data_IF_713948334207
#
_entry.id   IF_713948334207
#
_cell.length_a   1.000
_cell.length_b   1.000
_cell.length_c   1.000
_cell.angle_alpha   90.00
_cell.angle_beta   90.00
_cell.angle_gamma   90.00
#
_symmetry.space_group_name_H-M   'P 1'
#
loop_
_entity.id
_entity.type
_entity.pdbx_description
1 polymer ?
#
# COMPACT_ATOMS: atom_id res chain seq x y z
N UNK A 1 26.99 1.99 22.78
CA UNK A 1 26.61 2.10 21.38
C UNK A 1 24.79 2.12 22.03
N UNK A 2 23.92 3.08 22.17
CA UNK A 2 22.65 3.42 22.44
C UNK A 2 21.89 2.55 21.35
N UNK A 3 21.74 1.03 21.77
CA UNK A 3 20.12 0.93 21.12
C UNK A 3 18.85 1.91 20.83
N UNK A 4 18.39 2.01 19.75
CA UNK A 4 17.60 2.96 19.32
C UNK A 4 16.16 2.10 19.53
N UNK A 5 16.04 1.77 20.17
CA UNK A 5 14.27 1.90 20.91
C UNK A 5 13.76 2.11 19.81
N UNK A 6 13.40 1.80 18.79
CA UNK A 6 12.08 2.29 18.34
C UNK A 6 10.95 3.10 18.94
N UNK A 7 11.22 4.25 19.10
CA UNK A 7 9.55 5.00 19.92
C UNK A 7 8.36 4.69 18.93
N UNK A 8 7.57 4.25 19.72
CA UNK A 8 5.91 3.73 19.23
C UNK A 8 5.32 4.92 18.54
N UNK A 9 4.71 4.87 17.64
CA UNK A 9 3.78 6.14 16.80
C UNK A 9 2.64 6.62 18.21
N UNK A 10 3.42 8.08 18.71
CA UNK A 10 3.02 9.20 19.43
C UNK A 10 1.09 9.21 19.78
N UNK A 11 0.58 8.82 18.47
CA UNK A 11 -0.90 8.82 18.85
C UNK A 11 -1.01 7.53 19.00
N UNK A 12 -0.28 6.33 19.09
CA UNK A 12 -0.95 5.42 19.71
C UNK A 12 -1.53 5.44 21.35
N UNK A 13 -2.49 5.09 22.18
CA UNK A 13 -2.61 5.64 23.32
C UNK A 13 -2.23 4.50 24.82
N UNK A 14 -1.75 3.60 24.50
CA UNK A 14 -1.04 2.47 24.98
C UNK A 14 -0.48 1.69 24.29
N UNK A 15 1.17 2.05 24.08
CA UNK A 15 2.17 1.08 23.10
C UNK A 15 2.22 -0.51 23.61
N UNK A 16 2.13 -0.88 24.69
CA UNK A 16 2.09 -2.14 25.81
C UNK A 16 1.04 -3.04 25.40
N UNK A 17 -0.41 -2.29 25.47
CA UNK A 17 -1.32 -3.13 24.88
C UNK A 17 -1.66 -2.82 23.52
N UNK A 18 -1.03 -2.80 22.65
CA UNK A 18 -1.41 -2.18 21.11
C UNK A 18 -0.14 -3.81 20.26
N UNK A 19 -1.65 -4.47 20.11
CA UNK A 19 -1.31 -5.81 18.96
C UNK A 19 -1.63 -5.17 16.95
N UNK A 20 -0.64 -4.92 16.98
CA UNK A 20 -0.92 -4.87 15.01
C UNK A 20 -1.46 -5.38 14.46
N UNK A 21 -1.38 -6.85 14.70
CA UNK A 21 -2.47 -7.71 14.03
C UNK A 21 -2.90 -8.54 14.49
N UNK A 22 -4.32 -8.39 13.60
CA UNK A 22 -5.97 -8.85 14.08
C UNK A 22 -5.95 -10.05 14.21
N UNK A 23 -5.34 -11.30 13.30
CA UNK A 23 -5.12 -12.70 13.10
C UNK A 23 -3.56 -13.55 13.49
N UNK A 24 -4.01 -14.03 14.53
CA UNK A 24 -3.37 -15.04 15.01
C UNK A 24 -3.52 -16.56 14.20
N UNK A 25 -2.74 -16.74 13.01
CA UNK A 25 -3.26 -18.50 12.12
C UNK A 25 -3.02 -19.79 13.64
N UNK A 26 -1.66 -19.15 14.10
CA UNK A 26 -1.80 -20.56 15.29
C UNK A 26 -3.52 -20.70 15.87
N UNK A 27 -4.18 -19.88 15.93
CA UNK A 27 -5.25 -20.25 16.82
C UNK A 27 -6.77 -20.03 15.86
N UNK A 28 -6.67 -20.15 14.64
CA UNK A 28 -7.45 -20.16 13.80
C UNK A 28 -6.93 -20.87 12.30
N UNK A 29 -7.28 -22.14 12.23
CA UNK A 29 -6.95 -23.66 11.86
C UNK A 29 -7.42 -22.84 10.14
N UNK A 30 -8.77 -22.35 10.33
CA UNK A 30 -9.39 -22.30 8.83
C UNK A 30 -8.93 -21.19 7.74
N UNK A 31 -8.77 -20.29 8.88
CA UNK A 31 -7.60 -18.77 8.51
C UNK A 31 -6.34 -19.14 7.77
N UNK A 32 -5.79 -20.62 8.78
CA UNK A 32 -4.14 -20.51 8.56
C UNK A 32 -4.01 -21.43 7.10
N UNK A 33 -5.37 -22.23 7.32
CA UNK A 33 -5.53 -23.50 6.07
C UNK A 33 -5.49 -22.88 4.52
N UNK A 34 -6.79 -21.70 4.53
CA UNK A 34 -6.33 -20.72 3.55
C UNK A 34 -5.70 -19.91 3.32
N UNK A 35 -4.76 -19.14 4.11
CA UNK A 35 -3.86 -18.12 4.09
C UNK A 35 -2.22 -18.63 3.44
N UNK A 36 -2.10 -19.96 3.99
CA UNK A 36 -1.21 -20.68 3.46
C UNK A 36 -1.21 -21.58 2.18
N UNK A 37 -2.54 -21.87 1.82
CA UNK A 37 -2.81 -22.41 0.39
C UNK A 37 -2.58 -20.90 -0.50
N UNK A 38 -3.50 -19.99 -0.22
CA UNK A 38 -3.07 -17.79 -1.08
C UNK A 38 -1.54 -18.24 -0.93
N UNK A 39 -0.67 -18.33 -0.13
CA UNK A 39 0.74 -17.75 -0.18
C UNK A 39 1.28 -19.15 -0.89
N UNK A 40 0.75 -20.25 -1.08
CA UNK A 40 1.54 -21.78 -1.94
C UNK A 40 1.22 -21.53 -3.55
N UNK A 41 -0.03 -20.34 -3.70
CA UNK A 41 -0.39 -20.02 -5.25
C UNK A 41 0.72 -18.99 -5.31
N UNK A 42 0.71 -17.75 -4.86
CA UNK A 42 1.19 -16.71 -5.02
C UNK A 42 3.25 -16.69 -5.39
N UNK A 43 3.54 -17.38 -4.56
CA UNK A 43 4.75 -18.14 -5.37
C UNK A 43 5.16 -18.00 -6.98
N UNK A 44 4.06 -18.78 -7.33
CA UNK A 44 4.51 -18.77 -9.14
C UNK A 44 4.35 -17.63 -9.41
N UNK A 45 3.58 -16.48 -8.92
CA UNK A 45 3.79 -15.18 -9.80
C UNK A 45 4.85 -14.60 -9.31
N UNK A 46 5.59 -14.45 -7.13
CA UNK A 46 6.65 -13.97 -7.78
C UNK A 46 7.49 -14.57 -7.95
N UNK A 47 7.72 -15.78 -8.61
CA UNK A 47 9.16 -16.43 -9.58
C UNK A 47 9.01 -15.96 -10.63
N UNK A 48 7.39 -15.37 -11.48
CA UNK A 48 7.61 -15.04 -12.81
C UNK A 48 7.93 -13.35 -12.45
N UNK A 49 7.33 -12.91 -11.87
CA UNK A 49 7.77 -11.61 -11.62
C UNK A 49 9.34 -11.22 -11.37
N UNK A 50 9.56 -11.92 -10.23
CA UNK A 50 11.40 -12.07 -9.87
C UNK A 50 12.40 -12.37 -11.20
N UNK A 51 11.86 -13.36 -12.38
CA UNK A 51 12.49 -13.74 -13.43
C UNK A 51 12.59 -12.58 -14.18
N UNK A 52 11.41 -11.81 -14.63
CA UNK A 52 10.86 -10.51 -15.21
C UNK A 52 11.96 -9.14 -14.60
N UNK A 53 11.39 -9.12 -13.91
CA UNK A 53 12.64 -8.08 -12.95
C UNK A 53 13.98 -8.07 -13.25
N UNK A 54 14.55 -9.17 -13.54
CA UNK A 54 16.11 -8.81 -14.11
C UNK A 54 15.85 -9.79 -15.50
N UNK A 55 15.49 -9.85 -16.35
CA UNK A 55 15.59 -10.70 -18.17
C UNK A 55 16.49 -10.48 -18.76
N UNK A 56 17.50 -9.65 -18.30
CA UNK A 56 18.86 -9.13 -19.01
C UNK A 56 19.62 -10.35 -18.13
N UNK A 57 19.42 -10.85 -16.95
CA UNK A 57 20.83 -11.17 -16.42
C UNK A 57 20.32 -12.98 -16.66
N UNK A 58 21.32 -13.68 -17.60
CA UNK A 58 20.74 -15.12 -17.59
C UNK A 58 20.73 -16.24 -16.50
N UNK A 59 21.51 -15.58 -15.36
CA UNK A 59 20.79 -16.49 -13.95
C UNK A 59 19.20 -16.24 -13.82
N UNK A 60 18.73 -15.22 -14.01
CA UNK A 60 17.68 -14.92 -13.16
C UNK A 60 16.29 -15.93 -13.09
N UNK A 61 16.27 -16.41 -14.48
CA UNK A 61 15.30 -17.71 -14.03
C UNK A 61 15.66 -18.83 -13.48
N UNK A 62 16.94 -18.89 -13.42
CA UNK A 62 17.20 -20.02 -12.61
C UNK A 62 17.30 -19.43 -10.85
N UNK A 63 17.69 -18.34 -10.49
CA UNK A 63 17.70 -17.69 -9.23
C UNK A 63 16.09 -17.95 -9.01
N UNK A 64 15.43 -17.56 -9.43
CA UNK A 64 14.28 -17.54 -9.47
C UNK A 64 13.03 -18.43 -9.39
N UNK A 65 13.60 -19.84 -9.83
CA UNK A 65 13.54 -21.19 -9.61
C UNK A 65 13.58 -21.55 -7.85
N UNK A 66 14.80 -21.48 -7.52
CA UNK A 66 15.57 -21.39 -6.47
C UNK A 66 14.79 -21.11 -5.25
N UNK A 67 14.47 -19.65 -5.43
CA UNK A 67 14.09 -18.64 -4.53
C UNK A 67 11.98 -19.53 -4.68
N UNK A 68 11.75 -19.84 -5.63
CA UNK A 68 10.32 -20.71 -5.29
C UNK A 68 10.30 -22.14 -4.43
N UNK A 69 11.48 -22.85 -4.57
CA UNK A 69 12.32 -23.73 -3.69
C UNK A 69 12.19 -23.53 -2.28
N UNK A 70 12.94 -22.61 -2.04
CA UNK A 70 13.24 -22.11 -1.16
C UNK A 70 11.95 -21.53 0.05
N UNK A 71 11.06 -20.99 -0.86
CA UNK A 71 9.98 -20.29 0.16
C UNK A 71 9.41 -21.38 0.59
N UNK A 72 8.74 -22.44 -0.66
CA UNK A 72 7.58 -23.11 -0.45
C UNK A 72 8.12 -24.30 0.71
N UNK A 73 9.80 -24.41 0.81
CA UNK A 73 9.97 -25.11 2.03
C UNK A 73 9.87 -24.80 3.03
N UNK A 74 10.27 -23.10 3.43
CA UNK A 74 10.44 -22.41 4.53
C UNK A 74 8.80 -22.37 5.12
N UNK A 75 7.78 -22.38 3.47
CA UNK A 75 5.92 -21.78 3.92
C UNK A 75 5.96 -23.04 4.75
N UNK A 76 5.96 -24.64 3.57
CA UNK A 76 5.34 -25.93 4.65
C UNK A 76 6.19 -26.13 6.15
N UNK A 77 7.82 -25.47 6.67
CA UNK A 77 8.34 -25.35 7.85
C UNK A 77 7.13 -24.77 9.45
N UNK A 78 6.40 -23.42 8.10
CA UNK A 78 5.60 -22.76 9.14
C UNK A 78 4.81 -23.10 9.46
N UNK A 79 3.81 -23.72 8.06
CA UNK A 79 2.52 -24.21 8.31
C UNK A 79 2.75 -25.32 9.47
N UNK A 80 3.76 -26.26 9.59
CA UNK A 80 4.02 -27.63 10.27
C UNK A 80 4.35 -27.28 11.87
N UNK A 81 4.93 -26.40 11.98
CA UNK A 81 5.35 -25.90 12.85
C UNK A 81 4.30 -25.62 14.19
N UNK A 82 4.62 -26.75 15.40
CA UNK A 82 3.71 -26.97 16.57
C UNK A 82 4.38 -25.66 17.23
N UNK A 83 3.74 -24.30 16.76
CA UNK A 83 3.91 -23.34 17.97
C UNK A 83 3.00 -23.31 19.03
N UNK A 84 3.37 -23.23 20.46
CA UNK A 84 2.70 -22.79 21.65
C UNK A 84 1.86 -22.00 20.97
N UNK A 85 0.56 -21.84 21.49
CA UNK A 85 -0.23 -20.75 21.77
C UNK A 85 -0.22 -19.62 22.11
N UNK A 86 0.85 -19.70 23.30
CA UNK A 86 1.57 -18.37 23.89
C UNK A 86 2.64 -17.76 23.16
N UNK A 87 3.04 -18.45 22.20
CA UNK A 87 4.52 -18.36 21.23
C UNK A 87 4.11 -16.46 20.78
N UNK A 88 4.94 -16.17 20.00
CA UNK A 88 4.42 -14.90 18.96
C UNK A 88 3.86 -15.35 18.30
N UNK A 89 2.29 -14.50 17.64
CA UNK A 89 1.35 -15.13 16.64
C UNK A 89 2.14 -15.32 15.56
N UNK A 90 1.24 -16.38 14.77
CA UNK A 90 2.29 -16.25 13.34
C UNK A 90 1.21 -15.54 12.48
N UNK A 91 1.03 -14.36 11.69
CA UNK A 91 0.37 -13.89 11.45
C UNK A 91 0.53 -13.64 9.83
N UNK A 92 -0.32 -12.61 9.05
CA UNK A 92 0.18 -12.57 7.35
C UNK A 92 1.39 -12.06 7.57
N UNK A 93 1.74 -10.82 7.94
CA UNK A 93 2.90 -10.36 8.39
C UNK A 93 3.74 -10.87 8.18
N UNK A 94 4.05 -12.39 8.94
CA UNK A 94 5.14 -13.15 8.96
C UNK A 94 5.33 -14.00 7.48
N UNK A 95 4.39 -14.56 7.52
CA UNK A 95 4.27 -14.91 5.44
C UNK A 95 4.55 -13.68 4.55
N UNK A 96 4.48 -12.48 4.29
CA UNK A 96 4.62 -11.80 3.54
C UNK A 96 5.98 -11.53 3.97
N UNK A 97 6.80 -11.15 5.12
CA UNK A 97 8.09 -11.10 5.62
C UNK A 97 8.92 -12.23 4.68
N UNK A 98 7.95 -13.06 5.23
CA UNK A 98 9.26 -14.46 4.29
C UNK A 98 9.33 -14.58 3.17
N UNK A 99 8.05 -14.13 2.23
CA UNK A 99 8.51 -13.73 0.97
C UNK A 99 9.78 -12.81 0.70
N UNK A 100 9.62 -11.47 1.44
CA UNK A 100 10.51 -10.50 1.00
C UNK A 100 12.24 -10.69 1.12
N UNK A 101 12.17 -11.76 2.16
CA UNK A 101 13.72 -12.17 2.72
C UNK A 101 13.80 -12.81 1.81
N UNK A 102 13.39 -14.38 1.33
CA UNK A 102 13.55 -15.43 0.34
C UNK A 102 14.28 -14.25 -1.36
N UNK A 103 13.03 -13.36 -1.57
CA UNK A 103 13.17 -12.76 -2.44
C UNK A 103 14.68 -12.32 -2.91
N UNK A 104 14.78 -11.51 -1.46
CA UNK A 104 16.44 -10.88 -1.30
C UNK A 104 17.70 -11.58 -1.37
N UNK A 105 17.41 -12.65 -0.95
CA UNK A 105 18.37 -13.82 -0.83
C UNK A 105 18.56 -14.31 -1.58
N UNK A 106 17.89 -14.43 -2.58
CA UNK A 106 18.11 -14.44 -4.16
C UNK A 106 18.34 -13.58 -5.24
N UNK A 107 18.63 -12.48 -4.76
CA UNK A 107 19.07 -11.20 -5.54
C UNK A 107 18.32 -10.11 -6.07
N UNK A 108 17.13 -10.78 -5.36
CA UNK A 108 15.65 -9.60 -6.32
C UNK A 108 15.44 -8.70 -5.25
N UNK A 109 15.85 -8.06 -5.08
CA UNK A 109 15.76 -6.26 -4.16
C UNK A 109 14.07 -5.61 -3.88
N UNK A 110 13.72 -5.43 -5.51
CA UNK A 110 13.09 -5.03 -5.77
C UNK A 110 12.12 -5.53 -7.36
N UNK A 111 11.38 -6.46 -7.43
CA UNK A 111 10.92 -6.98 -8.25
C UNK A 111 9.48 -6.00 -9.20
N UNK A 112 9.39 -5.48 -8.35
CA UNK A 112 8.51 -4.60 -9.15
C UNK A 112 9.06 -3.20 -9.16
N UNK A 113 9.49 -2.92 -9.08
CA UNK A 113 10.09 -1.63 -9.60
C UNK A 113 9.35 -0.87 -10.69
N UNK A 114 10.25 -1.68 -11.60
CA UNK A 114 10.16 -1.43 -13.55
C UNK A 114 7.97 -1.39 -13.34
N UNK A 115 7.81 -1.94 -12.84
CA UNK A 115 5.78 -1.97 -12.72
C UNK A 115 5.26 -0.82 -11.96
N UNK A 116 5.71 -0.30 -10.90
CA UNK A 116 5.77 0.53 -10.23
C UNK A 116 6.19 2.10 -11.36
N UNK A 117 7.36 2.36 -11.42
CA UNK A 117 7.58 3.60 -12.26
C UNK A 117 6.50 3.38 -13.54
N UNK A 118 6.14 2.34 -14.14
CA UNK A 118 5.07 2.61 -15.66
C UNK A 118 3.93 2.77 -14.67
N UNK A 119 3.21 2.30 -13.55
CA UNK A 119 2.09 2.72 -13.31
C UNK A 119 2.14 4.31 -12.48
N UNK A 120 2.70 4.73 -11.93
CA UNK A 120 3.35 5.98 -11.54
C UNK A 120 2.88 6.97 -13.09
N UNK A 121 4.23 6.87 -13.67
CA UNK A 121 3.71 7.62 -14.44
C UNK A 121 2.48 7.54 -15.76
N UNK A 122 2.14 6.75 -15.42
CA UNK A 122 0.94 6.57 -16.60
C UNK A 122 -0.59 7.04 -15.50
N UNK A 123 0.14 7.05 -14.43
CA UNK A 123 -0.91 8.03 -13.49
C UNK A 123 -1.09 9.22 -13.10
N UNK A 124 0.26 9.94 -13.23
CA UNK A 124 0.52 11.05 -13.53
C UNK A 124 0.31 12.41 -14.32
N UNK A 125 0.48 11.40 -15.76
CA UNK A 125 -0.35 11.70 -16.80
C UNK A 125 -2.27 12.01 -16.95
N UNK A 126 -2.73 10.94 -15.70
CA UNK A 126 -4.09 11.44 -15.91
C UNK A 126 -4.65 12.44 -14.72
N UNK A 127 -3.83 12.39 -13.80
CA UNK A 127 -3.86 13.54 -12.57
C UNK A 127 -4.38 14.60 -12.93
N UNK A 128 -4.01 15.83 -13.63
CA UNK A 128 -5.03 16.76 -13.99
C UNK A 128 -6.33 16.93 -14.42
N UNK A 129 -6.09 16.09 -15.15
CA UNK A 129 -7.88 15.69 -15.35
C UNK A 129 -8.85 15.42 -13.89
N UNK A 130 -8.18 14.43 -13.47
CA UNK A 130 -8.28 14.05 -12.30
C UNK A 130 -8.92 15.20 -11.32
N UNK A 131 -7.86 16.31 -11.20
CA UNK A 131 -8.07 17.02 -9.88
C UNK A 131 -9.17 18.37 -10.85
N UNK A 132 -9.10 18.71 -11.99
CA UNK A 132 -10.02 19.10 -12.53
C UNK A 132 -11.52 19.16 -12.30
N UNK A 133 -11.75 17.43 -12.57
CA UNK A 133 -13.11 16.93 -12.22
C UNK A 133 -13.42 17.01 -11.10
N UNK A 134 -12.60 16.65 -9.60
CA UNK A 134 -12.73 17.24 -8.28
C UNK A 134 -13.13 18.58 -8.39
N UNK A 135 -12.44 19.39 -9.01
CA UNK A 135 -12.82 21.15 -8.64
C UNK A 135 -13.89 21.65 -8.99
N UNK A 136 -14.50 20.79 -10.48
CA UNK A 136 -16.10 21.20 -10.30
C UNK A 136 -17.29 20.53 -9.65
N UNK A 137 -17.21 20.01 -8.92
CA UNK A 137 -17.77 19.20 -7.91
C UNK A 137 -18.15 20.61 -6.86
N UNK A 138 -19.57 21.18 -6.98
CA UNK A 138 -19.58 22.47 -6.25
C UNK A 138 -20.26 21.62 -4.70
N UNK A 139 -21.09 20.72 -5.06
CA UNK A 139 -21.38 20.43 -3.91
C UNK A 139 -20.45 19.31 -3.00
N UNK A 140 -19.91 19.98 -1.07
CA UNK A 140 -18.96 19.55 -0.74
C UNK A 140 -18.85 18.42 -0.30
N UNK A 141 -20.03 17.70 -0.18
CA UNK A 141 -20.36 16.50 0.05
C UNK A 141 -20.09 15.18 -0.77
N UNK A 142 -20.98 15.63 -1.83
CA UNK A 142 -20.50 14.90 -2.98
C UNK A 142 -18.94 14.95 -3.48
N UNK A 143 -18.07 16.28 -3.49
CA UNK A 143 -16.46 16.34 -3.34
C UNK A 143 -15.99 15.41 -2.85
N UNK A 144 -16.38 15.06 -1.07
CA UNK A 144 -15.55 14.49 -0.37
C UNK A 144 -15.80 13.08 -0.41
N UNK A 145 -17.25 12.49 -1.00
CA UNK A 145 -17.76 11.55 -1.17
C UNK A 145 -16.86 11.20 -3.02
N UNK A 146 -16.61 11.71 -3.57
CA UNK A 146 -15.85 11.16 -4.91
C UNK A 146 -14.27 11.18 -4.39
N UNK A 147 -14.10 11.84 -3.40
CA UNK A 147 -12.36 11.76 -3.05
C UNK A 147 -11.80 10.33 -2.44
N UNK A 148 -12.92 10.35 -1.22
CA UNK A 148 -12.95 8.86 -0.23
C UNK A 148 -12.88 7.68 -0.90
N UNK A 149 -14.35 7.59 -2.21
CA UNK A 149 -14.18 6.68 -3.27
C UNK A 149 -13.12 6.37 -4.14
N UNK A 150 -12.57 7.27 -4.90
CA UNK A 150 -11.04 7.51 -4.84
C UNK A 150 -10.13 7.00 -4.69
N UNK A 151 -9.82 6.99 -3.38
CA UNK A 151 -9.09 6.41 -2.17
C UNK A 151 -9.27 5.01 -2.13
N UNK A 152 -10.84 4.23 -1.73
CA UNK A 152 -10.67 3.15 -1.79
C UNK A 152 -10.38 2.41 -3.34
N UNK A 153 -10.90 3.25 -4.59
CA UNK A 153 -10.90 2.58 -5.78
C UNK A 153 -9.58 2.46 -6.01
N UNK A 154 -8.44 3.07 -5.86
CA UNK A 154 -7.19 3.19 -6.10
C UNK A 154 -6.53 1.95 -5.38
N UNK A 155 -6.54 1.81 -3.94
CA UNK A 155 -6.26 0.61 -3.34
C UNK A 155 -6.71 -0.62 -4.10
N UNK A 156 -7.76 -0.62 -5.15
CA UNK A 156 -7.76 -1.83 -5.28
C UNK A 156 -6.65 -2.44 -6.38
N UNK A 157 -6.02 -1.46 -6.39
CA UNK A 157 -4.45 -1.87 -7.49
C UNK A 157 -3.66 -2.33 -6.56
N UNK A 158 -4.12 -3.76 -6.10
CA UNK A 158 -2.78 -4.43 -5.20
C UNK A 158 -2.66 -5.78 -6.09
N UNK A 159 -1.29 -5.96 -6.25
CA UNK A 159 -0.65 -7.07 -7.02
C UNK A 159 -0.84 -8.38 -5.94
N UNK A 160 -0.59 -8.03 -4.99
CA UNK A 160 -0.66 -8.99 -4.19
C UNK A 160 -2.35 -9.86 -3.90
N UNK A 161 -3.30 -9.28 -3.82
CA UNK A 161 -4.65 -9.57 -4.33
C UNK A 161 -5.66 -10.36 -5.93
N UNK A 162 -5.63 -11.67 -5.26
CA UNK A 162 -6.01 -12.70 -6.36
C UNK A 162 -7.04 -12.33 -7.09
N UNK A 163 -8.03 -11.63 -6.51
CA UNK A 163 -9.51 -11.46 -7.02
C UNK A 163 -9.01 -10.12 -7.94
N UNK A 164 -7.71 -9.03 -8.04
CA UNK A 164 -7.83 -7.97 -8.45
C UNK A 164 -6.92 -8.25 -9.67
N UNK A 165 -5.74 -8.80 -9.29
CA UNK A 165 -4.48 -9.45 -10.32
C UNK A 165 -4.84 -9.87 -11.51
N UNK A 166 -5.92 -11.05 -11.58
CA UNK A 166 -6.59 -11.09 -12.68
C UNK A 166 -7.65 -10.44 -13.84
N UNK A 167 -8.32 -9.23 -13.09
CA UNK A 167 -8.39 -8.00 -13.62
C UNK A 167 -7.53 -7.04 -14.66
N UNK A 168 -6.62 -6.84 -13.89
CA UNK A 168 -5.52 -6.21 -14.25
C UNK A 168 -4.76 -6.92 -15.36
N UNK A 169 -4.21 -8.31 -15.25
CA UNK A 169 -3.50 -8.81 -16.39
C UNK A 169 -4.60 -9.00 -17.43
N UNK A 170 -5.69 -9.08 -17.15
CA UNK A 170 -6.62 -8.88 -18.67
C UNK A 170 -7.04 -7.65 -19.53
N UNK A 171 -6.95 -6.34 -18.60
CA UNK A 171 -7.73 -5.37 -19.42
C UNK A 171 -6.53 -3.88 -18.73
N UNK A 172 -5.96 -4.07 -20.24
CA UNK A 172 -5.04 -2.64 -19.77
C UNK A 172 -5.60 -1.85 -19.84
N UNK A 173 -7.13 -1.74 -19.95
CA UNK A 173 -7.78 -0.38 -20.11
C UNK A 173 -8.31 0.13 -18.73
N UNK A 174 -8.17 -0.80 -18.08
CA UNK A 174 -8.99 -0.51 -16.85
C UNK A 174 -8.12 0.61 -15.66
N UNK A 175 -8.98 1.59 -15.33
CA UNK A 175 -8.41 2.53 -14.43
C UNK A 175 -9.37 2.82 -13.47
N UNK A 176 -9.16 4.32 -13.37
CA UNK A 176 -10.03 4.46 -12.06
C UNK A 176 -10.94 4.48 -12.44
N UNK A 177 -11.41 4.84 -13.02
CA UNK A 177 -13.15 4.76 -13.25
C UNK A 177 -13.80 3.65 -13.27
N UNK A 178 -13.48 3.00 -14.21
CA UNK A 178 -13.72 1.21 -14.56
C UNK A 178 -13.55 0.66 -12.72
N UNK A 179 -12.57 1.22 -11.82
CA UNK A 179 -12.62 0.61 -10.72
C UNK A 179 -13.64 1.29 -9.65
N UNK A 180 -14.01 2.56 -9.84
CA UNK A 180 -15.55 3.45 -8.87
C UNK A 180 -16.69 2.90 -9.35
N UNK A 181 -16.77 2.13 -10.57
CA UNK A 181 -17.87 1.26 -10.80
C UNK A 181 -17.80 -0.36 -10.01
N UNK A 182 -16.66 -0.87 -9.86
CA UNK A 182 -16.92 -2.03 -9.30
C UNK A 182 -16.76 -1.78 -7.97
N UNK A 183 -16.39 -1.12 -6.52
CA UNK A 183 -16.94 -0.49 -5.15
C UNK A 183 -18.00 -1.14 -5.36
N UNK A 184 -18.17 -2.00 -4.07
CA UNK A 184 -19.34 -2.48 -3.48
C UNK A 184 -20.17 -0.84 -3.00
N UNK A 185 -21.48 -1.04 -3.43
CA UNK A 185 -22.23 -0.30 -3.11
C UNK A 185 -22.30 -0.22 -1.73
N UNK A 186 -22.51 0.68 -1.19
CA UNK A 186 -22.81 0.94 0.16
C UNK A 186 -24.26 0.58 0.67
N UNK A 187 -24.31 0.27 1.98
CA UNK A 187 -23.02 0.65 3.48
C UNK A 187 -22.07 -0.45 2.93
N UNK A 188 -20.92 0.33 3.66
CA UNK A 188 -19.73 -0.89 3.01
C UNK A 188 -19.95 -1.72 4.59
N UNK A 189 -18.62 -2.39 4.63
CA UNK A 189 -18.56 -3.49 5.88
C UNK A 189 -18.56 -2.83 7.25
N UNK A 190 -17.10 -1.88 7.20
CA UNK A 190 -17.44 -0.98 8.37
C UNK A 190 -17.54 0.45 7.28
N UNK A 191 -19.04 1.64 7.58
CA UNK A 191 -19.25 2.71 6.73
C UNK A 191 -18.93 3.89 7.47
N UNK A 192 -18.06 4.39 7.81
CA UNK A 192 -18.10 5.29 8.69
C UNK A 192 -18.09 6.82 7.78
N UNK A 193 -18.35 6.95 6.49
CA UNK A 193 -18.14 8.09 5.26
C UNK A 193 -19.28 8.95 5.80
N UNK A 194 -20.45 9.10 6.45
CA UNK A 194 -21.25 9.88 7.01
C UNK A 194 -20.47 10.91 8.00
N UNK A 195 -20.03 9.98 9.09
CA UNK A 195 -19.31 10.76 10.13
C UNK A 195 -17.96 11.46 9.71
N UNK A 196 -17.49 10.85 8.38
CA UNK A 196 -16.09 11.91 8.21
C UNK A 196 -16.72 13.35 7.08
N UNK A 197 -17.56 12.84 6.41
CA UNK A 197 -18.74 14.39 6.09
C UNK A 197 -18.90 15.35 7.09
N UNK A 198 -19.51 15.00 8.31
CA UNK A 198 -19.92 15.71 8.89
C UNK A 198 -18.56 16.64 9.64
N UNK A 199 -17.65 15.71 9.47
CA UNK A 199 -16.36 16.15 10.15
C UNK A 199 -15.63 17.15 9.53
N UNK A 200 -15.93 16.81 8.00
CA UNK A 200 -15.29 17.83 7.15
C UNK A 200 -16.07 19.41 6.79
N UNK A 201 -17.25 19.44 7.52
CA UNK A 201 -17.88 20.80 7.84
C UNK A 201 -17.34 21.69 8.85
N UNK A 202 -16.74 20.88 9.89
CA UNK A 202 -16.04 21.19 10.85
C UNK A 202 -14.69 22.24 10.36
N UNK A 203 -13.88 22.87 11.56
CA UNK A 203 -13.00 23.59 11.13
C UNK A 203 -11.55 22.48 10.69
N UNK A 204 -10.82 23.01 9.94
CA UNK A 204 -9.45 22.51 9.40
C UNK A 204 -8.77 21.08 10.39
N UNK A 205 -8.43 20.54 10.44
CA UNK A 205 -7.28 19.61 11.29
C UNK A 205 -6.11 20.63 11.37
N UNK A 206 -5.74 20.54 12.41
CA UNK A 206 -4.17 20.80 12.19
C UNK A 206 -3.04 19.94 11.73
N UNK A 207 -3.23 18.73 11.74
CA UNK A 207 -2.10 17.83 10.83
C UNK A 207 -2.85 16.40 10.62
N UNK A 208 -2.48 16.03 9.33
CA UNK A 208 -3.01 14.45 8.93
C UNK A 208 -1.60 14.01 8.80
N UNK A 209 -1.58 12.43 9.11
CA UNK A 209 -0.98 12.02 8.90
C UNK A 209 -1.54 10.79 8.17
N UNK A 210 -0.76 10.57 6.83
CA UNK A 210 -1.35 9.19 6.00
C UNK A 210 -0.41 8.29 6.09
N UNK A 211 -0.85 6.69 6.04
CA UNK A 211 0.37 5.68 5.92
C UNK A 211 -0.11 5.14 4.66
N UNK A 212 0.74 5.30 3.22
CA UNK A 212 0.26 5.23 1.89
C UNK A 212 0.67 3.81 1.71
N UNK A 213 0.20 3.24 1.28
CA UNK A 213 -0.24 1.80 0.83
C UNK A 213 0.56 1.86 -0.72
N UNK A 214 -0.10 1.32 -1.56
CA UNK A 214 0.61 1.01 -3.17
C UNK A 214 0.84 2.18 -4.20
N UNK A 215 1.86 1.55 -4.54
CA UNK A 215 2.58 2.57 -6.11
C UNK A 215 0.97 2.76 -7.32
N UNK A 216 1.00 4.00 -8.06
CA UNK A 216 0.53 3.70 -9.41
C UNK A 216 -1.24 4.57 -8.77
N UNK A 217 -1.93 4.31 -9.27
CA UNK A 217 -3.34 4.35 -9.23
C UNK A 217 -3.35 4.91 -7.79
N UNK A 218 -3.20 4.24 -6.74
CA UNK A 218 -3.90 3.99 -5.05
C UNK A 218 -3.31 5.66 -4.85
N UNK A 219 -1.52 5.70 -4.92
CA UNK A 219 -0.87 6.80 -4.63
C UNK A 219 -1.58 8.55 -4.94
N UNK A 220 -1.66 8.11 -6.46
CA UNK A 220 -1.58 9.32 -7.46
C UNK A 220 -2.73 9.86 -7.69
N UNK A 221 -4.03 8.72 -7.79
CA UNK A 221 -4.99 9.30 -8.17
C UNK A 221 -6.35 9.14 -7.17
N UNK A 222 -5.85 8.29 -5.80
CA UNK A 222 -6.91 8.24 -4.99
C UNK A 222 -6.19 9.24 -3.89
N UNK A 223 -4.72 8.96 -3.30
CA UNK A 223 -4.13 9.80 -1.97
C UNK A 223 -3.85 11.08 -2.05
N UNK A 224 -3.11 11.05 -3.44
CA UNK A 224 -2.75 12.59 -3.87
C UNK A 224 -3.96 13.49 -3.88
N UNK A 225 -5.07 13.47 -4.64
CA UNK A 225 -6.37 14.32 -4.10
C UNK A 225 -6.74 14.26 -2.82
N UNK A 226 -6.72 13.43 -1.90
CA UNK A 226 -6.76 13.63 -0.42
C UNK A 226 -6.20 14.61 0.06
N UNK A 227 -4.89 14.33 -0.41
CA UNK A 227 -3.81 15.29 0.21
C UNK A 227 -4.00 17.19 -0.26
N UNK A 228 -3.96 17.03 -1.27
CA UNK A 228 -4.55 18.39 -1.92
C UNK A 228 -5.43 18.89 -1.28
N UNK A 229 -6.85 18.02 -1.09
CA UNK A 229 -7.97 18.50 -0.36
C UNK A 229 -7.82 19.02 1.11
N UNK A 230 -7.00 18.27 1.87
CA UNK A 230 -6.77 18.49 2.99
C UNK A 230 -5.87 19.82 2.88
N UNK A 231 -5.08 20.13 2.24
CA UNK A 231 -3.71 21.11 2.20
C UNK A 231 -4.43 22.27 1.65
N UNK A 232 -5.76 22.39 0.79
CA UNK A 232 -6.63 23.53 0.96
C UNK A 232 -7.07 23.90 1.88
N UNK A 233 -7.65 23.15 2.65
CA UNK A 233 -8.29 23.53 4.00
C UNK A 233 -7.34 24.32 5.32
N UNK A 234 -5.86 24.46 4.97
CA UNK A 234 -4.72 24.63 5.17
C UNK A 234 -4.35 23.05 6.37
N UNK A 235 -4.54 22.55 6.44
CA UNK A 235 -4.47 21.35 6.85
C UNK A 235 -3.03 20.61 6.72
N UNK A 236 -2.20 20.77 7.30
CA UNK A 236 -0.71 20.16 7.44
C UNK A 236 -0.56 18.45 7.24
N UNK A 237 -0.11 18.18 6.29
CA UNK A 237 0.20 16.52 5.67
C UNK A 237 1.28 15.67 5.88
N UNK A 238 1.74 14.50 6.72
CA UNK A 238 2.65 13.82 6.66
C UNK A 238 2.58 12.72 6.14
N UNK A 239 2.52 12.60 4.55
CA UNK A 239 2.47 11.09 4.37
C UNK A 239 3.84 10.02 4.66
N UNK A 240 3.56 8.90 5.15
CA UNK A 240 4.82 7.91 5.51
C UNK A 240 4.45 6.69 4.80
N UNK A 241 5.71 6.04 3.87
CA UNK A 241 6.14 5.23 3.17
C UNK A 241 6.86 4.56 3.81
N UNK A 242 6.91 2.84 3.16
CA UNK A 242 7.99 1.93 3.99
C UNK A 242 9.06 2.62 3.64
N UNK A 243 10.57 2.53 4.09
CA UNK A 243 11.88 2.37 3.67
C UNK A 243 12.38 1.23 2.90
N UNK A 244 11.48 0.01 2.52
CA UNK A 244 12.19 -0.92 1.78
C UNK A 244 10.96 -1.61 1.23
N UNK A 245 11.29 -1.67 -0.08
CA UNK A 245 10.14 -2.25 -1.28
C UNK A 245 9.72 -3.70 -0.89
N UNK A 246 8.36 -3.44 -0.66
CA UNK A 246 6.89 -4.31 -0.41
C UNK A 246 6.23 -5.22 -1.31
N UNK A 247 6.15 -6.42 -2.53
CA UNK A 247 5.56 -5.36 -3.11
C UNK A 247 5.41 -4.61 -4.09
N UNK A 248 4.21 -4.00 -4.73
CA UNK A 248 4.19 -2.77 -5.16
C UNK A 248 3.92 -1.64 -4.44
N UNK A 249 4.21 -1.90 -2.68
CA UNK A 249 3.73 -0.78 -2.22
C UNK A 249 5.13 0.28 -2.08
N UNK A 250 4.67 1.77 -2.63
CA UNK A 250 5.40 2.45 -2.87
C UNK A 250 6.31 3.34 -1.89
N UNK A 251 7.31 3.09 -1.68
CA UNK A 251 8.94 3.43 -0.62
C UNK A 251 9.20 4.80 -0.19
N UNK A 252 9.70 5.26 0.48
CA UNK A 252 9.77 6.59 1.26
C UNK A 252 10.62 7.22 -0.22
N UNK A 253 11.54 6.72 -0.73
CA UNK A 253 12.21 7.33 -2.36
C UNK A 253 11.19 7.57 -3.37
N UNK A 254 10.57 6.45 -3.86
CA UNK A 254 9.61 6.30 -4.69
C UNK A 254 8.78 7.87 -4.74
N UNK A 255 8.04 7.53 -3.31
CA UNK A 255 7.43 8.78 -2.95
C UNK A 255 7.69 10.05 -2.97
N UNK A 256 8.84 10.22 -2.72
CA UNK A 256 9.49 11.59 -2.79
C UNK A 256 9.32 11.80 -4.47
N UNK A 257 10.00 10.66 -5.54
CA UNK A 257 10.42 10.87 -6.50
C UNK A 257 8.57 11.39 -6.92
N UNK A 258 7.86 10.68 -6.96
CA UNK A 258 6.33 11.28 -7.29
C UNK A 258 5.87 12.11 -6.91
N UNK A 259 5.80 12.85 -5.30
CA UNK A 259 5.45 14.19 -5.25
C UNK A 259 6.16 15.05 -5.78
N UNK A 260 7.38 15.16 -6.50
CA UNK A 260 8.25 16.28 -7.19
C UNK A 260 7.73 16.02 -8.33
N UNK A 261 7.41 15.15 -9.05
CA UNK A 261 6.33 15.03 -10.22
C UNK A 261 5.11 15.60 -10.05
N UNK A 262 4.05 15.41 -9.21
CA UNK A 262 2.98 15.90 -8.74
C UNK A 262 3.13 17.51 -8.75
N UNK A 263 4.16 17.94 -8.10
CA UNK A 263 4.66 19.43 -8.20
C UNK A 263 4.35 19.83 -9.30
N UNK A 264 4.58 20.09 -10.85
CA UNK A 264 4.37 20.00 -12.26
C UNK A 264 2.99 20.24 -12.47
N UNK A 265 2.02 19.56 -11.79
CA UNK A 265 0.87 18.86 -12.08
C UNK A 265 0.06 19.69 -11.45
N UNK A 266 0.08 20.01 -9.84
CA UNK A 266 -0.47 20.77 -8.57
C UNK A 266 0.39 22.23 -8.33
N UNK A 267 -0.70 23.11 -8.52
CA UNK A 267 0.05 24.55 -7.62
C UNK A 267 0.32 24.35 -6.21
N UNK A 268 -0.75 23.94 -5.71
CA UNK A 268 -1.91 23.81 -4.20
C UNK A 268 -0.36 22.39 -3.90
N UNK A 269 0.04 21.68 -4.19
CA UNK A 269 0.47 20.40 -4.03
C UNK A 269 2.16 21.25 -3.64
N UNK A 270 2.78 21.74 -5.09
CA UNK A 270 3.97 22.24 -4.80
C UNK A 270 3.92 23.61 -3.66
N UNK A 271 3.41 24.45 -3.95
CA UNK A 271 3.83 25.67 -2.68
C UNK A 271 3.88 24.72 -1.17
N UNK A 272 2.47 23.71 -1.16
CA UNK A 272 2.82 22.45 0.23
C UNK A 272 4.15 22.10 0.65
N UNK A 273 4.43 21.67 -0.62
CA UNK A 273 5.72 20.67 -0.23
C UNK A 273 6.92 22.00 -0.28
N UNK A 274 6.61 22.79 -0.89
CA UNK A 274 8.38 24.08 -1.08
C UNK A 274 7.98 24.62 0.66
N UNK A 275 6.66 25.08 1.28
CA UNK A 275 6.61 25.63 2.62
C UNK A 275 6.58 24.74 3.66
N UNK A 276 6.90 23.22 3.35
CA UNK A 276 6.74 22.40 4.60
C UNK A 276 5.26 21.99 5.30
N UNK A 277 4.20 22.23 4.79
CA UNK A 277 3.11 22.13 4.91
C UNK A 277 2.51 20.35 4.38
N UNK A 278 3.08 19.82 2.82
CA UNK A 278 3.20 18.60 2.62
C UNK A 278 4.69 18.30 3.24
N UNK A 279 4.78 17.06 4.08
CA UNK A 279 6.37 16.26 4.55
C UNK A 279 5.93 14.76 3.96
N UNK A 280 7.14 14.41 3.46
CA UNK A 280 7.45 12.87 3.41
C UNK A 280 8.20 12.46 4.67
N UNK A 281 7.91 10.88 5.26
CA UNK A 281 8.75 10.62 6.54
C UNK A 281 8.66 9.10 5.98
N UNK A 282 9.86 8.45 6.22
CA UNK A 282 9.89 7.32 6.34
C UNK A 282 9.51 6.44 7.68
N UNK A 283 8.93 5.49 7.47
CA UNK A 283 8.41 4.08 8.10
C UNK A 283 9.81 3.60 8.84
N UNK A 284 10.72 3.77 9.65
CA UNK A 284 12.00 3.13 10.24
C UNK A 284 11.47 1.60 10.26
N UNK A 285 12.20 0.55 10.22
CA UNK A 285 11.89 -0.88 10.60
C UNK A 285 11.96 -1.20 12.00
N UNK A 286 11.23 -1.99 12.73
CA UNK A 286 10.83 -3.15 11.83
C UNK A 286 9.78 -2.64 11.97
N UNK A 287 8.13 -3.63 10.90
CA UNK A 287 7.40 -3.13 10.41
C UNK A 287 6.34 -2.77 9.20
N UNK A 288 6.52 -3.52 8.34
CA UNK A 288 5.46 -3.42 7.05
C UNK A 288 3.91 -2.91 8.02
N UNK A 289 3.59 -1.65 7.12
CA UNK A 289 2.21 -1.31 7.09
C UNK A 289 1.57 -2.36 6.44
N UNK A 290 1.04 -3.52 6.83
CA UNK A 290 -0.13 -3.79 6.25
C UNK A 290 -1.01 -3.34 6.24
N UNK A 291 -1.67 -2.30 5.05
CA UNK A 291 -3.12 -1.53 5.17
C UNK A 291 -3.75 -3.01 4.24
N UNK A 292 -3.65 -3.54 3.40
CA UNK A 292 -4.72 -4.57 2.32
C UNK A 292 -3.87 -6.21 2.62
N UNK A 293 -5.01 -6.64 3.14
CA UNK A 293 -4.98 -8.25 2.80
C UNK A 293 -6.73 -8.35 3.27
#
# INVERSE_FOLDING_TARGET
MSSSSSKGFPLLQDLASYIPDSLDLNRDAAAKEYWFGCFDRLVLKFELQAAKSQSSDPSADARAAQFREHYQEKLRQLKKANVDPNDQPLTIRTLLELNQKSLRLYGFSDPWKEQKNLENEASLKKLPARLQWLDQVDDMNAKWTAIIKGVLAGNMFDWGAQAVSQILEKDAGFGLEEALERIQKRPWLVDCLEQWLERMKGPAHSCATIFTDNSGIDIVLGILPLVRELLLRKTKVLLCANTEPALNDITYEELNEVVKECCSECETINQAYHSGMLKINCLMPPRIAICSL
#
